data_IF_241881099792
#
_entry.id   IF_241881099792
#
_cell.length_a   1.000
_cell.length_b   1.000
_cell.length_c   1.000
_cell.angle_alpha   90.00
_cell.angle_beta   90.00
_cell.angle_gamma   90.00
#
_symmetry.space_group_name_H-M   'P 1'
#
loop_
_entity.id
_entity.type
_entity.pdbx_description
1 polymer ?
#
# COMPACT_ATOMS: atom_id res chain seq x y z
N UNK A 1 26.44 3.41 -3.66
CA UNK A 1 25.20 3.96 -3.37
C UNK A 1 24.64 2.37 -3.04
N UNK A 2 23.25 1.99 -2.53
CA UNK A 2 23.09 -0.25 -2.04
C UNK A 2 22.11 -0.30 -3.11
N UNK A 3 21.84 0.74 -4.36
CA UNK A 3 20.96 0.37 -5.20
C UNK A 3 22.07 -0.29 -6.27
N UNK A 4 21.66 -0.88 -7.33
CA UNK A 4 22.89 -1.68 -8.23
C UNK A 4 22.43 -0.49 -9.33
N UNK A 5 21.39 -0.26 -9.60
CA UNK A 5 20.86 1.07 -10.54
C UNK A 5 20.36 2.10 -10.23
N UNK A 6 20.73 2.83 -11.09
CA UNK A 6 20.05 4.52 -10.71
C UNK A 6 18.44 5.01 -11.28
N UNK A 7 17.65 3.20 -11.08
CA UNK A 7 16.71 3.90 -11.83
C UNK A 7 15.60 3.16 -10.60
N UNK A 8 14.66 3.51 -10.87
CA UNK A 8 13.38 3.65 -9.84
C UNK A 8 11.86 2.83 -10.83
N UNK A 9 11.92 2.11 -10.56
CA UNK A 9 10.36 0.78 -11.19
C UNK A 9 9.59 1.73 -10.67
N UNK A 10 8.42 2.42 -11.14
CA UNK A 10 7.32 3.17 -10.50
C UNK A 10 6.04 2.59 -10.79
N UNK A 11 5.28 1.87 -10.17
CA UNK A 11 3.69 1.39 -10.62
C UNK A 11 2.69 2.22 -9.42
N UNK A 12 1.52 3.03 -10.14
CA UNK A 12 0.69 2.91 -9.33
C UNK A 12 -0.89 1.62 -10.01
N UNK A 13 -1.42 1.43 -8.72
CA UNK A 13 -2.49 1.17 -9.46
C UNK A 13 -3.81 1.80 -8.92
N UNK A 14 -4.46 2.17 -10.36
CA UNK A 14 -5.10 3.55 -10.13
C UNK A 14 -6.53 3.40 -9.38
N UNK A 15 -7.04 1.83 -9.29
CA UNK A 15 -8.23 1.33 -8.69
C UNK A 15 -8.11 1.02 -7.15
N UNK A 16 -6.25 1.29 -6.52
CA UNK A 16 -6.49 0.86 -5.33
C UNK A 16 -7.06 2.02 -4.13
N UNK A 17 -7.12 1.08 -3.25
CA UNK A 17 -8.30 1.71 -1.75
C UNK A 17 -9.75 2.82 -2.61
N UNK A 18 -10.09 2.12 -3.41
CA UNK A 18 -11.23 2.70 -3.99
C UNK A 18 -12.56 2.58 -3.02
N UNK A 19 -12.59 1.09 -2.53
CA UNK A 19 -13.61 0.63 -1.63
C UNK A 19 -13.48 1.09 -0.22
N UNK A 20 -12.69 0.90 0.28
CA UNK A 20 -12.23 1.32 1.96
C UNK A 20 -12.80 2.92 1.84
N UNK A 21 -13.22 3.61 1.30
CA UNK A 21 -13.41 4.92 1.04
C UNK A 21 -15.06 4.79 1.34
N UNK A 22 -15.84 3.57 0.90
CA UNK A 22 -17.18 3.70 0.52
C UNK A 22 -18.22 2.10 1.11
N UNK A 23 -16.75 1.50 2.36
CA UNK A 23 -17.00 0.92 3.23
C UNK A 23 -17.32 -0.63 2.86
N UNK A 24 -16.54 -1.00 1.82
CA UNK A 24 -17.21 -2.16 0.51
C UNK A 24 -15.41 -3.30 1.02
N UNK A 25 -14.97 -2.41 1.95
CA UNK A 25 -13.70 -3.80 3.01
C UNK A 25 -13.10 -4.30 1.45
N UNK A 26 -12.73 -3.57 0.79
CA UNK A 26 -11.42 -4.63 -0.16
C UNK A 26 -11.89 -3.19 -1.65
N UNK A 27 -10.89 -4.10 -2.69
CA UNK A 27 -11.32 -3.30 -3.67
C UNK A 27 -10.44 -4.56 -5.17
N UNK A 28 -10.99 -5.64 -4.85
CA UNK A 28 -11.02 -6.88 -5.63
C UNK A 28 -11.58 -7.23 -6.22
N UNK A 29 -12.01 -7.20 -7.61
CA UNK A 29 -12.48 -7.47 -8.78
C UNK A 29 -13.69 -6.33 -9.67
N UNK A 30 -13.96 -6.17 -10.52
CA UNK A 30 -14.56 -5.13 -11.28
C UNK A 30 -15.76 -4.44 -10.87
N UNK A 31 -16.03 -5.69 -10.41
CA UNK A 31 -17.42 -5.40 -9.68
C UNK A 31 -17.64 -4.22 -8.38
N UNK A 32 -16.66 -4.93 -7.45
CA UNK A 32 -16.55 -3.97 -6.44
C UNK A 32 -16.15 -2.45 -7.03
N UNK A 33 -15.02 -2.46 -8.10
CA UNK A 33 -14.94 -0.99 -8.20
C UNK A 33 -16.06 -0.19 -8.90
N UNK A 34 -16.52 -0.76 -9.88
CA UNK A 34 -17.49 0.06 -10.46
C UNK A 34 -19.08 0.58 -9.55
N UNK A 35 -19.09 -0.53 -8.39
CA UNK A 35 -19.68 -0.22 -7.56
C UNK A 35 -19.53 0.82 -6.43
N UNK A 36 -17.99 1.19 -6.03
CA UNK A 36 -17.56 1.96 -5.64
C UNK A 36 -17.86 3.44 -6.38
N UNK A 37 -17.38 3.27 -7.88
CA UNK A 37 -17.17 4.81 -8.39
C UNK A 37 -18.88 5.16 -8.49
N UNK A 38 -19.81 3.95 -8.75
CA UNK A 38 -20.92 4.43 -8.80
C UNK A 38 -21.72 5.06 -7.60
N UNK A 39 -20.90 4.91 -5.69
CA UNK A 39 -21.49 5.33 -4.91
C UNK A 39 -20.54 6.95 -4.73
N UNK A 40 -19.81 7.19 -5.54
CA UNK A 40 -19.18 8.17 -5.91
C UNK A 40 -17.85 8.68 -5.25
N UNK A 41 -17.07 7.31 -4.94
CA UNK A 41 -15.44 6.91 -4.47
C UNK A 41 -14.84 7.64 -5.78
N UNK A 42 -13.45 8.87 -5.24
CA UNK A 42 -12.44 8.93 -5.96
C UNK A 42 -11.37 8.22 -5.82
N UNK A 43 -11.04 7.85 -6.55
CA UNK A 43 -9.75 7.37 -6.76
C UNK A 43 -8.59 7.87 -5.66
N UNK A 44 -7.32 7.37 -5.38
CA UNK A 44 -6.66 8.21 -4.07
C UNK A 44 -5.48 8.00 -4.32
N UNK A 45 -5.12 6.81 -5.05
CA UNK A 45 -3.81 6.23 -5.41
C UNK A 45 -2.89 7.36 -6.20
N UNK A 46 -3.86 8.09 -7.25
CA UNK A 46 -2.93 9.10 -7.65
C UNK A 46 -2.18 10.32 -7.07
N UNK A 47 -3.17 10.80 -5.86
CA UNK A 47 -2.94 11.82 -4.83
C UNK A 47 -1.57 10.94 -3.87
N UNK A 48 -1.63 9.68 -3.30
CA UNK A 48 -0.67 9.01 -2.87
C UNK A 48 0.90 9.10 -3.47
N UNK A 49 0.67 8.64 -4.66
CA UNK A 49 1.87 8.64 -5.53
C UNK A 49 2.01 10.19 -5.48
N UNK A 50 1.24 11.58 -5.73
CA UNK A 50 2.13 12.48 -6.23
C UNK A 50 2.70 12.79 -4.62
N UNK A 51 2.23 12.58 -3.42
CA UNK A 51 2.49 13.09 -2.04
C UNK A 51 4.42 12.46 -1.58
N UNK A 52 4.22 10.83 -2.68
CA UNK A 52 5.45 10.29 -2.60
C UNK A 52 6.58 10.85 -3.54
N UNK A 53 6.16 10.92 -4.87
CA UNK A 53 7.14 11.71 -5.46
C UNK A 53 7.21 12.98 -5.05
N UNK A 54 6.87 13.94 -5.03
CA UNK A 54 6.99 15.54 -3.53
C UNK A 54 7.67 15.07 -3.02
N UNK A 55 7.61 13.97 -2.48
CA UNK A 55 8.51 14.18 -1.29
C UNK A 55 10.74 13.57 -2.03
N UNK A 56 9.51 12.58 -2.38
CA UNK A 56 11.65 12.24 -2.97
C UNK A 56 12.20 12.95 -3.82
N UNK A 57 11.26 13.99 -4.41
CA UNK A 57 12.00 15.79 -4.85
C UNK A 57 12.40 16.46 -4.07
N UNK A 58 11.87 16.47 -3.29
CA UNK A 58 11.97 17.42 -1.62
C UNK A 58 13.05 16.82 -0.64
N UNK A 59 13.47 15.74 -1.18
CA UNK A 59 14.64 14.99 -0.54
C UNK A 59 16.01 15.40 -1.05
N UNK A 60 15.67 15.90 -2.49
CA UNK A 60 16.61 15.41 -3.09
C UNK A 60 17.29 14.35 -3.92
N UNK A 61 16.05 13.59 -3.87
CA UNK A 61 16.81 11.93 -4.92
C UNK A 61 16.74 12.67 -6.06
N UNK A 62 17.93 11.28 -7.06
CA UNK A 62 18.05 12.45 -8.27
C UNK A 62 18.00 10.20 -8.69
N UNK A 63 16.77 10.46 -9.32
CA UNK A 63 16.91 8.99 -10.10
C UNK A 63 16.45 8.68 -11.31
N UNK A 64 16.47 7.86 -12.12
CA UNK A 64 15.71 7.93 -13.66
C UNK A 64 14.50 6.91 -13.14
N UNK A 65 12.64 7.42 -13.20
CA UNK A 65 11.65 6.70 -12.96
C UNK A 65 11.77 5.85 -13.92
N UNK A 66 10.93 4.59 -13.90
CA UNK A 66 11.00 3.50 -15.08
C UNK A 66 9.56 3.27 -14.50
N UNK A 67 8.84 2.86 -15.48
CA UNK A 67 7.10 2.78 -15.42
C UNK A 67 6.28 2.84 -16.54
N UNK A 68 5.13 1.97 -16.36
CA UNK A 68 3.86 2.37 -17.51
C UNK A 68 3.10 3.92 -17.74
N UNK A 69 3.26 3.69 -18.90
CA UNK A 69 2.20 5.51 -19.14
C UNK A 69 0.83 5.90 -18.51
N UNK A 70 0.45 7.06 -18.59
CA UNK A 70 -1.38 7.26 -17.72
C UNK A 70 -1.33 7.14 -16.56
N UNK A 71 -2.08 6.86 -15.89
CA UNK A 71 -2.91 6.85 -14.32
C UNK A 71 -2.11 5.31 -14.14
N UNK A 72 -0.69 4.61 -14.31
CA UNK A 72 -0.35 3.61 -13.58
C UNK A 72 1.24 4.36 -12.50
N UNK A 73 1.05 5.42 -13.12
CA UNK A 73 2.42 6.18 -12.26
C UNK A 73 3.34 7.31 -13.00
N UNK A 74 3.26 7.01 -15.17
CA UNK A 74 3.30 7.80 -15.87
C UNK A 74 2.91 9.25 -15.66
N UNK A 75 1.51 9.29 -15.51
CA UNK A 75 1.44 10.82 -15.39
C UNK A 75 1.50 11.64 -14.21
N UNK A 76 1.60 11.12 -12.72
CA UNK A 76 2.19 11.37 -11.30
C UNK A 76 3.66 12.41 -11.71
N UNK A 77 4.69 10.78 -12.47
CA UNK A 77 5.83 10.74 -12.49
C UNK A 77 6.51 12.03 -13.32
N UNK A 78 5.80 12.70 -14.39
CA UNK A 78 5.56 13.72 -15.25
C UNK A 78 5.37 14.92 -15.00
N UNK A 79 4.07 14.89 -14.04
CA UNK A 79 3.81 16.15 -13.17
C UNK A 79 4.53 16.67 -12.29
N UNK A 80 5.25 15.60 -11.46
CA UNK A 80 5.87 16.47 -10.01
C UNK A 80 7.62 16.36 -10.90
N UNK A 81 7.63 16.17 -12.44
CA UNK A 81 8.56 16.66 -12.79
C UNK A 81 10.30 15.63 -12.70
N UNK A 82 9.66 14.68 -12.50
CA UNK A 82 11.04 13.32 -12.52
C UNK A 82 11.39 13.30 -13.67
N UNK A 83 12.22 12.98 -14.18
CA UNK A 83 12.87 11.57 -15.63
C UNK A 83 12.22 10.55 -15.58
N UNK A 84 11.26 10.75 -16.70
CA UNK A 84 10.32 9.46 -16.53
C UNK A 84 10.25 9.09 -17.91
N UNK A 85 10.66 7.52 -18.09
CA UNK A 85 10.85 6.62 -19.03
C UNK A 85 9.60 5.72 -19.05
N UNK A 86 8.93 5.60 -19.90
CA UNK A 86 7.72 4.94 -20.10
C UNK A 86 8.58 3.41 -20.31
N UNK A 87 8.13 2.01 -20.39
CA UNK A 87 8.58 0.68 -20.33
C UNK A 87 7.06 -0.05 -20.82
N UNK A 88 6.52 1.07 -21.20
CA UNK A 88 5.17 0.35 -21.72
C UNK A 88 3.81 0.74 -21.32
N UNK A 89 2.79 0.86 -21.29
CA UNK A 89 1.37 0.81 -21.02
C UNK A 89 0.20 0.35 -21.04
N UNK A 90 -0.90 0.65 -20.44
CA UNK A 90 -2.11 -0.15 -20.03
C UNK A 90 -3.41 0.58 -20.47
N UNK A 91 -4.21 0.06 -20.84
CA UNK A 91 -5.38 0.54 -21.39
C UNK A 91 -5.70 1.36 -20.54
N UNK A 92 -6.30 2.69 -20.70
CA UNK A 92 -6.90 3.80 -19.57
C UNK A 92 -8.08 2.89 -18.90
N UNK A 93 -8.19 3.37 -18.03
CA UNK A 93 -9.34 3.25 -17.39
C UNK A 93 -10.45 1.94 -16.64
N UNK A 94 -9.22 0.86 -17.39
CA UNK A 94 -9.30 -0.67 -16.75
C UNK A 94 -8.01 -1.85 -16.77
N UNK A 95 -6.84 -1.12 -15.71
CA UNK A 95 -6.14 -1.52 -15.27
C UNK A 95 -6.32 -2.86 -14.17
N UNK A 96 -6.05 -3.63 -14.75
CA UNK A 96 -6.14 -5.50 -13.78
C UNK A 96 -4.36 -5.54 -12.98
N UNK A 97 -5.15 -6.77 -12.46
CA UNK A 97 -3.80 -7.55 -11.86
C UNK A 97 -2.55 -7.63 -12.74
N UNK A 98 -3.31 -8.34 -13.95
CA UNK A 98 -2.31 -8.36 -14.63
C UNK A 98 -1.73 -7.24 -15.42
N UNK A 99 -1.63 -6.07 -15.30
CA UNK A 99 -1.45 -4.92 -15.76
C UNK A 99 -0.45 -5.07 -14.73
N UNK A 100 -0.75 -4.51 -13.29
CA UNK A 100 0.52 -4.69 -12.39
C UNK A 100 1.31 -5.62 -12.71
N UNK A 101 0.84 -6.80 -12.68
CA UNK A 101 2.36 -8.10 -13.28
C UNK A 101 3.58 -7.97 -14.16
N UNK A 102 2.77 -7.50 -15.13
CA UNK A 102 3.48 -6.88 -16.24
C UNK A 102 4.05 -5.76 -16.25
N UNK A 103 3.77 -4.71 -15.32
CA UNK A 103 4.41 -3.31 -15.12
C UNK A 103 5.94 -3.92 -14.44
N UNK A 104 5.39 -4.55 -13.46
CA UNK A 104 6.80 -4.70 -12.48
C UNK A 104 7.61 -5.77 -13.13
N UNK A 105 7.49 -6.75 -14.22
CA UNK A 105 8.32 -7.40 -15.24
C UNK A 105 9.45 -6.55 -16.03
N UNK A 106 8.16 -5.43 -16.66
CA UNK A 106 8.95 -4.79 -17.64
C UNK A 106 9.97 -3.18 -17.06
N UNK A 107 9.50 -3.14 -15.89
CA UNK A 107 10.68 -1.88 -14.62
C UNK A 107 11.75 -3.10 -14.26
N UNK A 108 11.73 -4.30 -13.97
CA UNK A 108 12.92 -4.99 -13.78
C UNK A 108 13.78 -5.13 -14.82
N UNK A 109 13.11 -5.44 -16.44
CA UNK A 109 13.91 -6.04 -17.28
C UNK A 109 14.51 -4.45 -17.62
N UNK A 110 14.13 -3.73 -17.85
CA UNK A 110 14.30 -2.27 -17.91
C UNK A 110 15.65 -1.95 -16.75
N UNK A 111 16.06 -2.57 -15.61
CA UNK A 111 17.11 -2.85 -14.83
C UNK A 111 16.96 -1.66 -14.06
N UNK A 112 15.47 -1.32 -13.56
CA UNK A 112 15.56 -1.11 -12.56
C UNK A 112 15.93 -1.88 -11.13
N UNK A 113 16.40 -1.10 -10.53
CA UNK A 113 17.41 -1.62 -9.30
C UNK A 113 16.44 -1.08 -7.86
N UNK A 114 15.33 -1.15 -7.67
CA UNK A 114 13.67 -0.90 -6.62
C UNK A 114 12.68 -0.70 -7.66
N UNK A 115 12.06 -0.85 -6.74
CA UNK A 115 10.76 -0.84 -7.30
C UNK A 115 9.70 -0.42 -6.18
N UNK A 116 9.02 0.93 -6.32
CA UNK A 116 8.17 1.46 -5.49
C UNK A 116 6.95 1.27 -6.06
N UNK A 117 5.96 0.31 -5.43
CA UNK A 117 4.28 0.37 -5.92
C UNK A 117 3.46 1.29 -5.13
N UNK A 118 2.54 1.80 -5.67
CA UNK A 118 0.97 2.23 -4.65
C UNK A 118 -0.04 1.37 -4.56
N UNK A 119 -0.54 1.02 -4.26
CA UNK A 119 -1.33 0.02 -3.73
C UNK A 119 -1.55 -0.43 -2.56
N UNK A 120 -3.05 -1.63 -2.40
CA UNK A 120 -3.19 -2.45 -1.30
C UNK A 120 -2.68 -3.58 -1.08
N UNK A 121 -2.93 -4.64 -0.19
CA UNK A 121 -2.33 -5.87 0.19
C UNK A 121 -2.55 -6.54 -0.95
N UNK A 122 -3.36 -6.61 -2.13
CA UNK A 122 -4.16 -7.37 -3.49
C UNK A 122 -2.91 -6.58 -4.37
N UNK A 123 -2.44 -5.37 -4.50
CA UNK A 123 -1.52 -5.35 -5.39
C UNK A 123 0.25 -5.82 -4.84
N UNK A 124 0.44 -5.99 -3.42
CA UNK A 124 1.77 -6.57 -3.05
C UNK A 124 1.51 -7.83 -3.66
N UNK A 125 0.60 -8.50 -3.25
CA UNK A 125 0.72 -9.75 -3.76
C UNK A 125 0.72 -9.90 -5.05
N UNK A 126 0.22 -8.62 -6.21
CA UNK A 126 0.86 -9.05 -7.43
C UNK A 126 2.00 -8.68 -7.68
N UNK A 127 2.60 -7.83 -7.18
CA UNK A 127 3.86 -7.88 -7.05
C UNK A 127 4.92 -8.86 -6.84
N UNK A 128 4.40 -9.69 -5.79
CA UNK A 128 5.26 -10.77 -5.36
C UNK A 128 4.80 -11.84 -6.48
N UNK A 129 4.00 -12.33 -7.18
CA UNK A 129 4.17 -12.79 -8.30
C UNK A 129 4.79 -12.61 -9.44
N UNK A 130 5.27 -11.24 -9.90
CA UNK A 130 5.64 -10.87 -10.20
C UNK A 130 7.05 -10.69 -10.37
N UNK A 131 7.53 -10.67 -9.14
CA UNK A 131 8.84 -9.93 -8.65
C UNK A 131 10.12 -11.36 -8.88
N UNK A 132 10.39 -11.90 -9.75
CA UNK A 132 11.11 -13.01 -9.84
C UNK A 132 12.65 -12.53 -9.06
N UNK A 133 13.13 -11.44 -9.03
CA UNK A 133 14.85 -11.09 -9.10
C UNK A 133 14.51 -10.31 -7.57
N UNK A 134 15.72 -10.59 -6.74
CA UNK A 134 15.71 -10.26 -5.54
C UNK A 134 15.57 -8.20 -5.81
N UNK A 135 15.11 -7.76 -6.82
CA UNK A 135 15.21 -6.57 -6.67
C UNK A 135 14.21 -5.90 -5.21
N UNK A 136 14.76 -5.55 -4.47
CA UNK A 136 14.23 -4.74 -3.21
C UNK A 136 12.66 -3.79 -3.37
N UNK A 137 11.77 -3.95 -2.90
CA UNK A 137 10.43 -3.12 -3.22
C UNK A 137 10.20 -2.11 -1.98
N UNK A 138 9.31 -1.66 -2.10
CA UNK A 138 8.68 -0.36 -1.29
C UNK A 138 7.07 -0.31 -1.53
N UNK A 139 6.26 -0.85 -0.60
CA UNK A 139 4.85 -0.59 -0.63
C UNK A 139 4.57 0.88 -0.32
N UNK A 140 4.08 1.72 -1.47
CA UNK A 140 3.44 3.04 -0.67
C UNK A 140 1.62 2.62 -0.45
N UNK A 141 1.23 2.67 0.65
CA UNK A 141 -0.07 2.74 1.04
C UNK A 141 -1.17 3.18 0.99
N UNK A 142 -2.29 3.12 -0.14
CA UNK A 142 -3.60 3.56 -0.81
C UNK A 142 -4.20 3.83 -0.08
N UNK A 143 -4.44 2.74 1.23
CA UNK A 143 -5.94 3.35 1.74
C UNK A 143 -4.90 2.89 3.34
N UNK A 144 -5.91 2.13 4.36
CA UNK A 144 -5.78 2.31 5.87
C UNK A 144 -5.74 0.54 6.50
N UNK A 145 -6.00 -0.11 5.87
CA UNK A 145 -5.94 -1.42 6.10
C UNK A 145 -4.80 -2.34 5.23
N UNK A 146 -3.96 -2.09 5.56
CA UNK A 146 -2.91 -2.96 4.96
C UNK A 146 -2.02 -3.76 5.88
N UNK A 147 -2.14 -4.77 5.69
CA UNK A 147 -1.38 -5.87 6.27
C UNK A 147 -0.05 -6.32 6.69
N UNK A 148 0.30 -6.31 5.17
CA UNK A 148 1.36 -6.82 4.37
C UNK A 148 2.66 -5.66 4.77
N UNK A 149 3.74 -6.67 5.83
CA UNK A 149 4.99 -5.70 6.07
C UNK A 149 5.77 -5.34 5.06
N UNK A 150 5.08 -4.91 4.57
CA UNK A 150 5.79 -4.57 2.86
C UNK A 150 5.37 -2.91 2.54
N UNK A 151 4.47 -2.22 3.30
CA UNK A 151 4.55 -1.41 3.30
C UNK A 151 4.97 -0.28 4.22
N UNK A 152 5.29 1.13 3.80
CA UNK A 152 5.80 2.11 4.49
C UNK A 152 4.70 2.79 5.35
N UNK A 153 4.42 3.24 6.77
CA UNK A 153 3.55 4.19 6.82
C UNK A 153 2.90 5.17 6.69
N UNK A 154 3.26 6.01 5.65
CA UNK A 154 3.16 7.02 4.92
C UNK A 154 3.25 7.01 3.55
N UNK A 155 3.22 7.68 2.75
CA UNK A 155 3.89 7.56 0.81
C UNK A 155 5.43 8.84 1.15
N UNK A 156 4.81 9.67 2.56
CA UNK A 156 5.84 10.29 3.12
C UNK A 156 7.04 9.45 3.10
N UNK A 157 6.90 8.46 4.17
CA UNK A 157 7.72 7.72 5.14
C UNK A 157 8.53 6.57 4.23
N UNK A 158 7.49 6.12 2.74
CA UNK A 158 7.98 5.19 2.07
C UNK A 158 9.21 6.24 1.49
N UNK A 159 9.30 7.48 0.86
CA UNK A 159 10.23 8.26 -0.04
C UNK A 159 11.29 8.55 1.31
N UNK A 160 11.13 8.38 2.35
CA UNK A 160 12.31 8.88 3.35
C UNK A 160 12.91 7.05 3.21
N UNK A 161 12.31 6.39 3.21
CA UNK A 161 12.99 4.87 3.23
C UNK A 161 13.66 4.68 2.06
N UNK A 162 13.45 5.36 1.03
CA UNK A 162 14.28 5.19 -0.46
C UNK A 162 15.30 5.99 -0.21
N UNK A 163 15.24 7.12 0.19
CA UNK A 163 16.27 7.99 0.52
C UNK A 163 17.62 7.75 1.51
N UNK A 164 17.29 6.96 2.73
CA UNK A 164 18.15 6.31 3.84
C UNK A 164 18.73 5.04 3.06
N UNK A 165 18.11 4.53 2.29
CA UNK A 165 18.27 3.80 1.72
C UNK A 165 19.89 3.29 0.59
N UNK A 166 19.16 4.79 -0.04
CA UNK A 166 20.21 5.63 -0.95
C UNK A 166 21.62 5.68 -0.54
N UNK A 167 21.38 6.01 1.00
CA UNK A 167 23.01 6.63 1.52
C UNK A 167 23.27 5.44 2.53
N UNK A 168 22.87 4.47 2.50
CA UNK A 168 23.53 3.46 3.20
C UNK A 168 23.09 3.21 4.30
N UNK A 169 22.15 3.93 5.15
CA UNK A 169 21.66 3.48 6.64
C UNK A 169 20.26 2.66 7.05
N UNK A 170 19.31 2.49 5.65
CA UNK A 170 18.73 1.00 5.46
C UNK A 170 19.29 0.05 4.88
N UNK A 171 18.87 -1.10 5.31
CA UNK A 171 18.74 -2.28 4.75
C UNK A 171 17.65 -2.70 3.89
N UNK A 172 17.81 -3.99 2.82
CA UNK A 172 16.64 -4.35 2.29
C UNK A 172 16.67 -5.40 3.40
N UNK A 173 15.52 -5.80 3.72
CA UNK A 173 15.22 -7.20 4.53
C UNK A 173 13.80 -8.63 3.94
N UNK A 174 13.46 -9.48 4.03
CA UNK A 174 12.65 -10.35 3.49
C UNK A 174 11.56 -10.16 4.48
N UNK A 175 10.05 -9.15 4.20
CA UNK A 175 8.80 -8.92 4.84
C UNK A 175 7.69 -10.19 4.28
N UNK A 176 7.09 -10.07 5.20
CA UNK A 176 5.94 -11.00 5.30
C UNK A 176 4.48 -10.15 4.32
N UNK A 177 4.20 -10.78 2.88
CA UNK A 177 3.51 -10.19 2.39
C UNK A 177 1.94 -10.94 3.09
N UNK A 178 0.69 -10.62 3.35
CA UNK A 178 -0.51 -11.66 3.51
C UNK A 178 -1.46 -11.06 2.90
N UNK A 179 -1.86 -12.75 2.05
CA UNK A 179 -3.44 -12.56 1.71
C UNK A 179 -4.41 -12.48 2.62
N UNK A 180 -5.83 -11.33 2.37
CA UNK A 180 -6.61 -10.91 3.31
C UNK A 180 -7.78 -11.92 2.22
N UNK A 181 -8.68 -12.58 2.93
CA UNK A 181 -9.55 -12.92 2.75
C UNK A 181 -10.95 -12.37 2.47
N UNK A 182 -10.98 -11.13 1.04
CA UNK A 182 -11.91 -10.02 1.02
C UNK A 182 -13.26 -10.65 1.46
N UNK A 183 -13.49 -11.93 1.08
CA UNK A 183 -14.88 -12.80 1.03
C UNK A 183 -15.36 -12.85 2.65
N UNK A 184 -14.00 -13.78 3.11
CA UNK A 184 -14.33 -13.75 4.75
C UNK A 184 -14.49 -12.16 5.27
N UNK A 185 -13.71 -11.38 5.24
CA UNK A 185 -13.46 -9.83 5.83
C UNK A 185 -15.14 -8.91 5.42
N UNK A 186 -15.68 -9.04 3.99
CA UNK A 186 -16.83 -8.54 3.87
C UNK A 186 -17.96 -8.94 5.06
N UNK A 187 -18.15 -10.11 5.75
CA UNK A 187 -18.69 -10.86 6.45
C UNK A 187 -18.07 -10.87 7.84
N UNK A 188 -17.13 -9.52 7.80
CA UNK A 188 -16.64 -9.25 9.50
C UNK A 188 -15.92 -10.80 10.05
N UNK A 189 -15.49 -11.61 9.11
CA UNK A 189 -14.57 -12.21 9.85
C UNK A 189 -13.31 -11.89 8.62
N UNK A 190 -12.19 -12.11 9.76
CA UNK A 190 -10.84 -11.45 9.32
C UNK A 190 -9.91 -12.49 9.07
N UNK A 191 -9.80 -13.00 7.97
CA UNK A 191 -9.09 -14.33 7.92
C UNK A 191 -8.10 -14.17 6.87
N UNK A 192 -6.79 -13.90 7.72
CA UNK A 192 -5.76 -13.61 7.10
C UNK A 192 -4.76 -14.91 6.84
N UNK A 193 -3.92 -15.14 5.84
CA UNK A 193 -2.89 -16.03 5.69
C UNK A 193 -1.82 -15.48 4.99
N UNK A 194 -0.35 -15.86 5.72
CA UNK A 194 1.16 -15.61 4.99
C UNK A 194 0.99 -16.33 3.61
N UNK A 195 1.52 -15.15 2.46
CA UNK A 195 1.48 -15.76 1.01
C UNK A 195 2.55 -15.57 0.84
N UNK A 196 3.60 -14.81 1.30
CA UNK A 196 4.81 -15.19 0.89
C UNK A 196 5.79 -14.13 1.38
N UNK A 197 7.32 -13.79 1.09
CA UNK A 197 7.59 -12.59 1.36
C UNK A 197 8.21 -12.00 0.19
N UNK A 198 8.77 -10.40 0.27
CA UNK A 198 9.35 -9.54 -0.56
C UNK A 198 10.40 -9.42 -0.06
N UNK A 199 11.29 -9.06 -0.75
CA UNK A 199 12.77 -7.90 0.04
C UNK A 199 11.78 -6.69 -0.22
N UNK A 200 11.97 -6.12 0.98
CA UNK A 200 11.46 -4.88 1.39
C UNK A 200 12.64 -3.81 2.18
N UNK A 201 12.23 -2.19 1.79
CA UNK A 201 12.87 -1.40 2.38
C UNK A 201 12.56 -1.53 3.98
N UNK A 202 13.64 -1.79 5.33
CA UNK A 202 12.79 -1.75 6.00
C UNK A 202 13.78 -0.92 7.44
N UNK A 203 13.16 0.05 8.07
CA UNK A 203 13.71 0.90 9.32
C UNK A 203 12.51 0.47 10.48
N UNK A 204 13.67 -0.31 11.61
CA UNK A 204 12.86 -0.87 12.81
C UNK A 204 11.37 0.49 13.19
N UNK A 205 11.59 1.86 12.90
CA UNK A 205 11.15 3.27 13.62
C UNK A 205 10.10 2.99 12.56
N UNK A 206 10.01 3.38 11.14
CA UNK A 206 9.25 3.73 9.87
C UNK A 206 8.35 2.82 9.87
N UNK A 207 8.28 1.42 9.87
CA UNK A 207 7.82 0.58 9.40
C UNK A 207 6.65 0.46 10.06
N UNK A 208 5.37 0.32 9.28
CA UNK A 208 4.22 -0.12 10.37
C UNK A 208 4.57 -1.39 10.92
N UNK A 209 4.37 -1.88 12.15
CA UNK A 209 4.31 -3.32 12.86
C UNK A 209 3.01 -4.29 11.59
N UNK A 210 3.19 -5.07 11.56
CA UNK A 210 1.77 -6.04 11.24
C UNK A 210 1.02 -5.64 12.39
N UNK A 211 -0.39 -4.92 11.34
CA UNK A 211 -1.67 -5.67 12.15
C UNK A 211 -1.96 -6.98 12.25
N UNK A 212 -1.14 -7.68 13.49
CA UNK A 212 -1.87 -8.52 14.09
C UNK A 212 -3.54 -8.68 14.24
N UNK A 213 -4.35 -9.59 13.54
CA UNK A 213 -5.71 -9.58 14.32
C UNK A 213 -5.82 -9.69 15.39
N UNK A 214 -5.98 -9.39 16.53
CA UNK A 214 -6.59 -9.98 17.59
C UNK A 214 -7.73 -10.83 17.50
N UNK A 215 -7.35 -12.09 18.10
CA UNK A 215 -8.00 -13.54 17.91
C UNK A 215 -9.35 -13.32 18.57
N UNK A 216 -10.76 -13.46 18.02
CA UNK A 216 -11.57 -12.92 18.99
C UNK A 216 -11.84 -14.01 19.73
N UNK A 217 -11.26 -13.90 21.28
CA UNK A 217 -11.17 -15.40 21.73
C UNK A 217 -12.23 -15.09 23.05
N UNK A 218 -12.80 -16.43 24.06
CA UNK A 218 -13.58 -15.92 24.89
C UNK A 218 -13.53 -14.64 25.95
N UNK A 219 -12.28 -14.47 25.98
CA UNK A 219 -11.35 -13.70 27.06
C UNK A 219 -11.60 -11.96 26.24
N UNK A 220 -11.62 -12.28 24.92
CA UNK A 220 -11.40 -11.04 24.32
C UNK A 220 -13.06 -10.06 24.64
N UNK A 221 -14.14 -10.83 24.44
CA UNK A 221 -15.38 -10.41 24.61
C UNK A 221 -15.31 -10.01 26.22
N UNK A 222 -15.21 -10.33 27.19
CA UNK A 222 -14.84 -10.14 28.19
C UNK A 222 -14.22 -8.99 28.19
N UNK A 223 -12.69 -8.43 27.97
CA UNK A 223 -12.29 -7.52 27.68
C UNK A 223 -12.82 -6.12 27.09
N UNK A 224 -13.48 -6.42 25.97
CA UNK A 224 -14.36 -5.63 25.29
C UNK A 224 -15.47 -4.94 26.24
N UNK A 225 -15.67 -5.75 27.18
CA UNK A 225 -17.23 -5.43 28.02
C UNK A 225 -16.71 -4.84 29.23
N UNK A 226 -15.28 -5.35 29.45
CA UNK A 226 -14.44 -4.79 30.87
C UNK A 226 -14.61 -2.96 30.27
N UNK A 227 -13.98 -2.73 28.87
CA UNK A 227 -13.71 -1.72 28.59
C UNK A 227 -14.64 -0.54 28.37
N UNK A 228 -15.91 -0.95 28.14
CA UNK A 228 -16.84 -0.77 27.78
C UNK A 228 -17.50 -0.43 29.02
N UNK A 229 -17.48 -1.15 29.85
CA UNK A 229 -18.01 -0.82 30.87
C UNK A 229 -17.44 0.28 32.01
N UNK A 230 -16.17 0.49 32.02
CA UNK A 230 -15.36 1.72 32.01
C UNK A 230 -15.76 2.95 32.20
N UNK A 231 -15.96 2.44 30.27
CA UNK A 231 -16.06 4.29 29.80
C UNK A 231 -17.65 4.47 29.95
N UNK A 232 -18.57 3.27 30.12
CA UNK A 232 -19.56 3.70 30.91
C UNK A 232 -19.51 4.59 32.25
N UNK A 233 -18.78 4.10 33.07
CA UNK A 233 -18.56 4.54 34.61
C UNK A 233 -17.65 6.25 34.23
N UNK A 234 -16.82 6.15 33.10
CA UNK A 234 -16.76 7.60 33.22
C UNK A 234 -17.31 8.59 32.33
N UNK A 235 -18.43 8.35 31.82
CA UNK A 235 -19.49 8.93 31.05
C UNK A 235 -20.14 10.20 31.77
N UNK A 236 -20.55 11.74 31.19
CA UNK A 236 -21.12 12.02 32.08
C UNK A 236 -22.30 12.56 31.13
N UNK A 237 -23.93 13.00 31.51
CA UNK A 237 -24.70 13.24 30.42
C UNK A 237 -24.88 14.36 30.01
N UNK A 238 -24.13 15.33 29.71
CA UNK A 238 -23.40 16.46 29.60
C UNK A 238 -22.72 16.50 28.25
N UNK A 239 -21.97 15.42 27.71
CA UNK A 239 -20.98 15.26 26.87
C UNK A 239 -21.67 14.52 25.47
N UNK A 240 -20.87 14.52 24.56
CA UNK A 240 -21.45 14.14 22.94
C UNK A 240 -20.20 12.88 23.00
N UNK A 241 -20.05 11.85 22.47
CA UNK A 241 -19.49 10.94 22.47
C UNK A 241 -19.10 10.06 20.92
N UNK A 242 -18.28 10.43 20.08
CA UNK A 242 -17.91 9.81 19.40
C UNK A 242 -16.98 8.74 18.46
N UNK A 243 -17.56 7.36 19.00
CA UNK A 243 -17.08 6.09 18.78
C UNK A 243 -16.27 6.24 17.71
N UNK A 244 -14.95 5.31 17.48
CA UNK A 244 -14.37 5.34 15.96
C UNK A 244 -14.30 4.07 15.55
N UNK A 245 -13.62 3.64 14.49
CA UNK A 245 -14.15 1.87 13.36
C UNK A 245 -12.96 1.98 14.36
N UNK A 246 -13.24 0.47 14.88
CA UNK A 246 -11.80 -0.41 15.46
C UNK A 246 -13.03 -1.99 16.50
N UNK A 247 -12.04 -2.62 16.40
CA UNK A 247 -12.81 -4.16 17.17
C UNK A 247 -13.14 -3.83 18.79
N UNK A 248 -12.33 -3.46 18.64
CA UNK A 248 -12.47 -2.56 20.45
C UNK A 248 -13.47 -1.30 20.49
N UNK A 249 -13.81 -0.60 20.24
CA UNK A 249 -14.39 0.95 20.51
C UNK A 249 -15.98 0.38 19.89
#
# INVERSE_FOLDING_TARGET
>A
MNIKSEKLGFIVNPVAGIGGRVGLKGSDGEEIVEKALNLGAKPVASQRAKEFLNELKRLGVILQIVGYDGEMGGDEAREVGFDFKAVGSAKRSKTTAADTKRAVKDCVKSGAGLIAFVGGDGTARDVLDAIKEGVPVIGVPSGVKMYSAVFASTPRGAARLIYEYLKGRVAARLSEVFAVDEEKFRSDLLSIKLYGYLLTLSDPILLQASKTPTLVTGDELENQKAIAMRLIEEMTDNEIYIPSSGTTT
#
